data_IF_221851573769
#
_entry.id   IF_221851573769
#
_cell.length_a   1.000
_cell.length_b   1.000
_cell.length_c   1.000
_cell.angle_alpha   90.00
_cell.angle_beta   90.00
_cell.angle_gamma   90.00
#
_symmetry.space_group_name_H-M   'P 1'
#
loop_
_entity.id
_entity.type
_entity.pdbx_description
1 polymer ?
#
# COMPACT_ATOMS: atom_id res chain seq x y z
N UNK A 1 -4.35 -12.24 -14.47
CA UNK A 1 -4.25 -10.93 -13.88
C UNK A 1 -2.80 -10.89 -13.55
N UNK A 2 -2.42 -11.79 -13.08
CA UNK A 2 -0.67 -11.52 -12.91
C UNK A 2 -0.20 -12.02 -13.64
N UNK A 3 -0.58 -12.08 -14.60
CA UNK A 3 0.45 -12.60 -16.21
C UNK A 3 0.38 -11.73 -16.91
N UNK A 4 -0.10 -10.52 -16.76
CA UNK A 4 0.01 -9.02 -17.05
C UNK A 4 1.30 -7.94 -16.60
N UNK A 5 1.46 -8.42 -15.25
CA UNK A 5 2.12 -8.02 -14.65
C UNK A 5 3.54 -8.32 -14.35
N UNK A 6 3.98 -9.64 -14.80
CA UNK A 6 4.97 -10.71 -14.64
C UNK A 6 5.47 -11.56 -15.64
N UNK A 7 5.93 -12.13 -16.17
CA UNK A 7 6.42 -13.11 -17.02
C UNK A 7 5.48 -14.50 -16.65
N UNK A 8 5.37 -15.57 -17.68
CA UNK A 8 4.94 -16.76 -17.29
C UNK A 8 5.77 -18.06 -16.28
N UNK A 9 7.26 -17.99 -15.84
CA UNK A 9 7.61 -18.60 -15.11
C UNK A 9 7.02 -17.78 -13.67
N UNK A 10 7.07 -16.73 -13.37
CA UNK A 10 7.08 -16.22 -11.81
C UNK A 10 6.03 -15.71 -11.63
N UNK A 11 4.85 -15.33 -12.72
CA UNK A 11 3.60 -15.56 -12.26
C UNK A 11 3.15 -17.05 -11.72
N UNK A 12 3.97 -18.15 -12.28
CA UNK A 12 3.34 -19.42 -11.65
C UNK A 12 4.01 -19.81 -10.51
N UNK A 13 5.10 -19.15 -9.71
CA UNK A 13 5.36 -19.44 -8.72
C UNK A 13 4.50 -18.35 -7.55
N UNK A 14 4.43 -17.22 -7.98
CA UNK A 14 3.54 -16.35 -7.15
C UNK A 14 1.92 -17.37 -6.91
N UNK A 15 1.28 -17.64 -7.92
CA UNK A 15 0.19 -18.59 -8.03
C UNK A 15 0.67 -19.77 -7.28
N UNK A 16 1.87 -20.41 -6.65
CA UNK A 16 1.86 -21.81 -6.06
C UNK A 16 1.71 -21.13 -4.90
N UNK A 17 2.83 -20.44 -4.40
CA UNK A 17 2.48 -19.54 -2.71
C UNK A 17 1.61 -18.94 -2.53
N UNK A 18 0.30 -18.66 -3.07
CA UNK A 18 -0.78 -18.13 -2.94
C UNK A 18 -1.31 -19.39 -2.38
N UNK A 19 -1.82 -20.44 -3.69
CA UNK A 19 -2.66 -21.15 -3.50
C UNK A 19 -2.31 -22.26 -1.68
N UNK A 20 -1.11 -21.98 -1.63
CA UNK A 20 -0.49 -22.39 -0.07
C UNK A 20 -0.90 -21.90 0.79
N UNK A 21 -1.19 -20.94 0.52
CA UNK A 21 -1.20 -19.32 1.89
C UNK A 21 -2.55 -19.69 1.87
N UNK A 22 -3.42 -19.89 0.65
CA UNK A 22 -4.84 -19.97 0.55
C UNK A 22 -5.65 -21.18 1.76
N UNK A 23 -4.89 -22.13 2.15
CA UNK A 23 -4.94 -23.61 2.08
C UNK A 23 -5.11 -23.18 3.80
N UNK A 24 -4.52 -21.86 4.32
CA UNK A 24 -4.24 -21.86 5.92
C UNK A 24 -5.53 -20.40 6.35
N UNK A 25 -5.59 -19.33 5.32
CA UNK A 25 -6.28 -18.39 5.20
C UNK A 25 -7.06 -18.08 3.98
N UNK A 26 -8.29 -17.52 4.10
CA UNK A 26 -9.54 -17.14 3.22
C UNK A 26 -8.67 -15.55 2.97
N UNK A 27 -8.09 -15.15 2.02
CA UNK A 27 -7.90 -14.06 1.46
C UNK A 27 -9.17 -13.40 1.26
N UNK A 28 -9.30 -11.68 1.52
CA UNK A 28 -10.23 -10.88 0.54
C UNK A 28 -9.83 -10.52 -0.05
N UNK A 29 -8.81 -10.12 -0.46
CA UNK A 29 -7.64 -9.15 -0.88
C UNK A 29 -6.26 -9.67 -1.37
N UNK A 30 -5.72 -9.80 -2.16
CA UNK A 30 -3.74 -9.89 -2.19
C UNK A 30 -3.83 -8.97 -3.74
N UNK A 31 -3.13 -7.71 -2.57
CA UNK A 31 -2.52 -6.37 -3.06
C UNK A 31 -1.50 -6.95 -3.66
N UNK A 32 -0.72 -6.42 -4.81
CA UNK A 32 0.61 -6.23 -5.52
C UNK A 32 0.95 -4.80 -4.96
N UNK A 33 2.34 -4.52 -4.07
CA UNK A 33 2.93 -3.51 -3.29
C UNK A 33 3.78 -3.22 -4.03
N UNK A 34 4.67 -2.28 -3.44
CA UNK A 34 5.87 -2.12 -3.49
C UNK A 34 5.97 -1.22 -4.56
N UNK A 35 7.59 -1.49 -5.45
CA UNK A 35 7.95 -0.75 -6.54
C UNK A 35 6.91 -1.12 -7.55
N UNK A 36 6.61 -2.15 -7.72
CA UNK A 36 5.49 -2.55 -8.96
C UNK A 36 3.96 -1.57 -8.82
N UNK A 37 3.74 -1.60 -7.76
CA UNK A 37 2.44 -0.54 -7.43
C UNK A 37 2.79 0.73 -7.35
N UNK A 38 3.74 1.21 -7.07
CA UNK A 38 4.63 2.38 -7.37
C UNK A 38 5.21 2.80 -8.47
N UNK A 39 4.69 2.60 -9.79
CA UNK A 39 5.36 2.53 -10.76
C UNK A 39 6.77 2.79 -11.01
N UNK A 40 7.73 2.00 -10.73
CA UNK A 40 9.07 1.73 -10.92
C UNK A 40 9.75 0.24 -9.95
N UNK A 41 9.01 -0.53 -10.89
CA UNK A 41 9.37 -2.22 -10.62
C UNK A 41 11.11 -1.81 -11.31
N UNK A 42 11.93 -2.73 -11.16
CA UNK A 42 13.16 -3.26 -11.89
C UNK A 42 12.95 -4.66 -11.44
N UNK A 43 13.97 -5.31 -12.56
CA UNK A 43 14.15 -6.64 -12.78
C UNK A 43 14.56 -7.61 -11.66
N UNK A 44 15.43 -7.02 -11.05
CA UNK A 44 15.39 -7.58 -9.53
C UNK A 44 14.07 -6.93 -8.18
N UNK A 45 13.21 -6.45 -8.10
CA UNK A 45 12.49 -5.91 -7.93
C UNK A 45 11.94 -7.37 -6.72
N UNK A 46 11.02 -7.23 -5.60
CA UNK A 46 10.42 -8.42 -4.83
C UNK A 46 9.47 -8.02 -5.22
N UNK A 47 8.12 -9.29 -5.20
CA UNK A 47 7.01 -9.07 -4.94
C UNK A 47 6.10 -8.96 -3.25
N UNK A 48 5.89 -7.82 -3.16
CA UNK A 48 5.22 -7.20 -2.46
C UNK A 48 3.66 -7.84 -2.16
N UNK A 49 3.47 -9.40 -1.60
CA UNK A 49 2.25 -9.83 -1.40
C UNK A 49 1.24 -8.86 -0.71
N UNK A 50 0.75 -7.81 -0.41
CA UNK A 50 0.51 -7.52 1.04
C UNK A 50 -1.13 -7.69 0.84
N UNK A 51 -1.65 -8.27 2.14
CA UNK A 51 -2.85 -9.10 1.79
C UNK A 51 -3.86 -8.66 2.84
N UNK A 52 -5.18 -8.84 2.64
CA UNK A 52 -6.19 -8.79 3.94
C UNK A 52 -6.83 -10.24 4.06
N UNK A 53 -7.21 -10.72 4.88
CA UNK A 53 -7.48 -12.59 5.01
C UNK A 53 -8.86 -12.22 6.19
N UNK A 54 -9.87 -13.26 5.94
CA UNK A 54 -10.83 -13.27 6.82
C UNK A 54 -11.01 -14.66 8.01
N UNK A 55 -10.48 -14.18 8.86
CA UNK A 55 -10.65 -14.95 9.67
C UNK A 55 -11.59 -15.48 10.39
N UNK A 56 -12.04 -16.72 10.34
CA UNK A 56 -12.77 -17.65 11.23
C UNK A 56 -13.36 -17.18 12.45
N UNK A 57 -14.19 -16.69 11.97
CA UNK A 57 -15.39 -16.09 13.56
C UNK A 57 -14.94 -17.18 14.94
N UNK A 58 -14.67 -18.25 14.79
CA UNK A 58 -14.63 -19.16 16.32
C UNK A 58 -13.46 -18.56 16.81
N UNK A 59 -12.29 -19.03 15.93
CA UNK A 59 -11.10 -18.13 16.20
C UNK A 59 -11.02 -16.58 16.65
N UNK A 60 -11.75 -16.43 16.87
CA UNK A 60 -11.89 -14.86 17.12
C UNK A 60 -12.55 -14.60 18.39
N UNK A 61 -13.69 -15.52 19.39
CA UNK A 61 -14.24 -15.12 20.18
C UNK A 61 -14.25 -16.42 21.73
N UNK A 62 -13.18 -17.12 21.19
CA UNK A 62 -12.35 -17.79 21.81
C UNK A 62 -11.88 -17.05 23.26
N UNK A 63 -11.47 -17.94 23.97
CA UNK A 63 -10.98 -17.47 25.15
C UNK A 63 -9.72 -17.15 25.05
N UNK A 64 -8.84 -17.74 23.87
CA UNK A 64 -7.52 -16.78 23.15
C UNK A 64 -7.53 -16.56 21.91
N UNK A 65 -8.51 -15.07 21.74
CA UNK A 65 -8.69 -14.98 20.65
C UNK A 65 -7.12 -14.94 19.58
N UNK A 66 -7.42 -15.44 18.49
CA UNK A 66 -5.62 -15.57 17.37
C UNK A 66 -6.50 -15.07 16.05
N UNK A 67 -6.23 -13.97 15.77
CA UNK A 67 -6.43 -13.37 14.60
C UNK A 67 -6.31 -13.83 13.12
N UNK A 68 -4.77 -14.70 12.94
CA UNK A 68 -4.46 -15.24 12.02
C UNK A 68 -3.06 -14.60 10.88
N UNK A 69 -2.66 -13.66 11.90
CA UNK A 69 -1.52 -12.88 10.82
C UNK A 69 -0.66 -13.45 10.58
N UNK A 70 0.10 -13.29 9.26
CA UNK A 70 1.30 -13.89 8.74
C UNK A 70 2.42 -12.77 8.10
N UNK A 71 3.31 -12.68 8.48
CA UNK A 71 4.34 -11.88 7.34
C UNK A 71 5.88 -13.05 7.41
N UNK A 72 6.20 -12.86 6.24
CA UNK A 72 7.41 -13.69 5.96
C UNK A 72 7.76 -13.67 4.61
N UNK A 73 9.44 -13.61 3.88
CA UNK A 73 9.94 -13.37 3.04
C UNK A 73 10.08 -15.09 2.50
N UNK A 74 10.11 -15.17 1.42
CA UNK A 74 10.74 -16.49 1.13
C UNK A 74 11.38 -16.23 -0.44
N UNK A 75 12.43 -17.08 -0.77
CA UNK A 75 12.58 -17.15 -2.22
C UNK A 75 12.52 -18.23 -3.21
N UNK A 76 11.72 -18.36 -4.18
CA UNK A 76 11.49 -19.86 -4.37
C UNK A 76 11.78 -19.45 -5.87
N UNK A 77 12.50 -20.33 -6.67
CA UNK A 77 13.14 -20.18 -8.32
C UNK A 77 13.89 -19.02 -8.62
N UNK A 78 14.54 -18.19 -7.62
CA UNK A 78 15.01 -16.95 -7.74
C UNK A 78 14.28 -15.99 -7.78
N UNK A 79 12.81 -15.77 -7.71
CA UNK A 79 11.66 -15.21 -6.93
C UNK A 79 11.78 -15.01 -6.04
N UNK A 80 11.49 -13.84 -5.22
CA UNK A 80 11.71 -12.76 -3.71
C UNK A 80 10.40 -12.71 -3.86
N UNK A 81 9.81 -13.03 -2.54
CA UNK A 81 8.38 -13.21 -2.42
C UNK A 81 8.27 -12.32 -0.70
N UNK A 82 7.94 -11.20 -0.46
CA UNK A 82 7.35 -10.51 0.53
C UNK A 82 6.15 -10.53 1.01
N UNK A 83 5.55 -11.56 1.38
CA UNK A 83 4.16 -11.77 2.08
C UNK A 83 3.71 -11.22 3.26
N UNK A 84 2.50 -10.80 3.14
CA UNK A 84 1.96 -10.26 4.40
C UNK A 84 0.53 -10.43 4.60
N UNK A 85 -0.55 -10.49 5.43
CA UNK A 85 -1.51 -11.14 5.77
C UNK A 85 -2.19 -10.68 6.95
N UNK A 86 -2.61 -9.31 6.89
CA UNK A 86 -3.68 -8.98 8.27
C UNK A 86 -5.04 -9.74 8.12
N UNK A 87 -5.57 -9.36 9.29
CA UNK A 87 -7.26 -10.32 9.59
C UNK A 87 -7.91 -8.65 9.25
N UNK A 88 -9.22 -8.70 8.53
CA UNK A 88 -10.11 -7.54 8.16
C UNK A 88 -9.91 -6.68 9.55
N UNK A 89 -11.00 -7.09 10.33
CA UNK A 89 -10.98 -6.18 11.84
C UNK A 89 -9.86 -5.34 12.02
N UNK A 90 -8.66 -5.56 12.09
CA UNK A 90 -7.63 -4.82 12.29
C UNK A 90 -7.49 -4.02 10.94
N UNK A 91 -7.71 -4.68 9.87
CA UNK A 91 -7.24 -3.65 8.71
C UNK A 91 -8.51 -2.25 8.52
N UNK A 92 -9.66 -2.82 9.11
CA UNK A 92 -10.69 -1.95 9.22
C UNK A 92 -10.59 -1.04 10.17
N UNK A 93 -10.16 -1.47 11.34
CA UNK A 93 -9.92 -0.15 12.55
C UNK A 93 -8.22 0.44 12.01
N UNK A 94 -7.74 -0.10 11.58
CA UNK A 94 -6.61 0.63 10.96
C UNK A 94 -7.18 1.91 9.86
N UNK A 95 -8.20 1.41 9.11
CA UNK A 95 -8.65 2.25 7.82
C UNK A 95 -9.43 3.78 8.66
N UNK A 96 -9.87 3.47 9.60
CA UNK A 96 -10.54 4.09 10.24
C UNK A 96 -9.71 5.62 11.00
N UNK A 97 -8.61 4.87 11.32
CA UNK A 97 -7.44 6.18 11.80
C UNK A 97 -6.95 5.83 11.26
N UNK A 98 -7.14 6.08 9.68
CA UNK A 98 -6.05 6.72 8.65
C UNK A 98 -5.02 5.96 8.25
N UNK A 99 -4.95 4.89 8.42
CA UNK A 99 -3.50 3.95 8.05
C UNK A 99 -3.63 3.30 6.48
N UNK A 100 -2.73 4.42 5.82
CA UNK A 100 -2.21 4.43 4.79
C UNK A 100 -1.94 3.28 3.86
N UNK A 101 -1.29 2.22 4.78
CA UNK A 101 -0.54 0.76 3.95
C UNK A 101 -2.02 -0.14 3.70
N UNK A 102 -3.26 0.32 4.87
CA UNK A 102 -4.22 -0.38 4.75
C UNK A 102 -5.23 -0.23 3.80
N UNK A 103 -5.45 1.38 3.85
CA UNK A 103 -6.27 1.93 2.57
C UNK A 103 -5.48 1.15 1.04
N UNK A 104 -4.27 1.48 1.07
CA UNK A 104 -3.55 0.74 -0.01
C UNK A 104 -4.24 -0.88 -0.50
N UNK A 105 -3.87 -1.43 0.63
CA UNK A 105 -4.64 -2.70 0.03
C UNK A 105 -5.95 -3.11 -0.41
N UNK A 106 -6.75 -2.64 0.25
CA UNK A 106 -8.20 -2.69 -0.28
C UNK A 106 -8.27 -1.61 -1.47
N UNK A 107 -7.94 -0.69 -1.57
CA UNK A 107 -8.42 0.68 -2.68
C UNK A 107 -7.59 0.96 -3.59
N UNK A 108 -6.18 -0.08 -3.55
CA UNK A 108 -4.84 0.16 -4.74
C UNK A 108 -5.20 -0.47 -5.83
N UNK A 109 -4.95 -0.01 -6.73
CA UNK A 109 -5.15 -0.81 -8.33
C UNK A 109 -4.43 -2.15 -8.85
N UNK A 110 -3.50 -2.48 -7.94
CA UNK A 110 -2.91 -3.84 -8.60
C UNK A 110 -3.23 -4.72 -7.47
N UNK A 111 -4.83 -5.16 -7.74
CA UNK A 111 -4.89 -6.77 -7.31
C UNK A 111 -4.66 -7.79 -7.87
N UNK A 112 -4.18 -8.89 -7.26
CA UNK A 112 -3.67 -10.15 -7.89
C UNK A 112 -4.79 -10.98 -8.14
N UNK A 113 -5.67 -10.94 -7.10
CA UNK A 113 -7.01 -11.70 -6.70
C UNK A 113 -7.83 -11.64 -5.55
N UNK A 114 -9.13 -11.79 -5.65
CA UNK A 114 -9.51 -10.60 -4.15
C UNK A 114 -10.71 -11.70 -4.24
N UNK A 115 -11.68 -11.51 -3.30
CA UNK A 115 -13.42 -11.95 -2.97
C UNK A 115 -13.99 -10.68 -3.57
N UNK A 116 -14.27 -11.21 -4.78
CA UNK A 116 -15.22 -10.38 -5.55
C UNK A 116 -16.12 -9.76 -4.99
N UNK A 117 -17.13 -10.27 -4.48
CA UNK A 117 -18.69 -9.98 -4.20
C UNK A 117 -18.10 -9.17 -2.72
N UNK A 118 -17.71 -9.40 -1.63
CA UNK A 118 -16.82 -9.04 -0.62
C UNK A 118 -16.22 -7.79 -0.79
N UNK A 119 -15.50 -7.52 -1.85
CA UNK A 119 -14.60 -6.25 -2.13
C UNK A 119 -15.87 -5.61 -3.06
N UNK A 120 -16.49 -5.74 -3.62
CA UNK A 120 -17.81 -4.76 -4.12
C UNK A 120 -18.46 -4.47 -3.40
N UNK A 121 -19.00 -4.90 -2.31
CA UNK A 121 -19.85 -4.08 -1.04
C UNK A 121 -18.58 -3.24 -0.28
N UNK A 122 -17.54 -3.94 0.05
CA UNK A 122 -16.66 -3.27 0.94
C UNK A 122 -15.76 -2.26 0.93
N UNK A 123 -15.52 -1.53 -0.50
CA UNK A 123 -14.77 -0.80 -1.13
C UNK A 123 -15.65 0.27 -0.65
N UNK A 124 -16.89 0.72 -1.31
CA UNK A 124 -17.54 1.84 -1.29
C UNK A 124 -17.37 2.36 -0.04
N UNK A 125 -17.45 1.35 0.97
CA UNK A 125 -17.53 1.83 2.44
C UNK A 125 -16.47 2.26 3.62
N UNK A 126 -15.44 1.83 2.39
CA UNK A 126 -13.89 1.99 2.81
C UNK A 126 -13.76 3.65 2.14
N UNK A 127 -13.87 3.90 0.64
CA UNK A 127 -13.90 5.19 0.08
C UNK A 127 -14.42 6.19 1.43
N UNK A 128 -15.92 5.76 1.47
CA UNK A 128 -17.00 6.58 2.64
C UNK A 128 -15.97 7.04 3.68
N UNK A 129 -15.55 6.09 4.58
CA UNK A 129 -14.78 6.51 5.44
C UNK A 129 -13.53 7.35 5.39
N UNK A 130 -12.81 7.59 4.22
CA UNK A 130 -11.38 8.10 3.98
C UNK A 130 -12.13 9.58 4.50
N UNK A 131 -10.49 10.01 5.24
CA UNK A 131 -11.09 11.59 6.21
C UNK A 131 -9.36 11.75 6.15
N UNK A 132 -9.07 13.13 6.76
CA UNK A 132 -7.83 13.49 6.93
C UNK A 132 -6.92 13.27 7.67
N UNK A 133 -7.67 12.13 7.96
CA UNK A 133 -6.58 11.53 9.72
C UNK A 133 -5.23 11.00 8.28
N UNK A 134 -5.52 10.64 7.24
CA UNK A 134 -4.50 9.69 6.27
C UNK A 134 -3.28 10.56 6.24
N UNK A 135 -3.13 12.27 6.77
CA UNK A 135 -2.23 13.21 6.69
C UNK A 135 -1.13 12.48 7.47
N UNK A 136 -1.60 12.11 8.72
CA UNK A 136 -0.16 12.01 9.79
C UNK A 136 0.51 10.35 9.39
N UNK A 137 -0.07 9.60 8.77
CA UNK A 137 0.65 8.44 8.13
C UNK A 137 1.32 8.80 7.22
N UNK A 138 0.88 9.37 6.03
CA UNK A 138 1.50 10.12 4.55
C UNK A 138 2.76 10.69 5.26
N UNK A 139 2.51 11.66 5.66
CA UNK A 139 3.57 12.67 6.37
C UNK A 139 4.63 12.13 7.26
N UNK A 140 4.16 11.56 8.02
CA UNK A 140 5.20 10.49 9.23
C UNK A 140 6.16 9.59 8.46
N UNK A 141 5.52 8.61 6.99
CA UNK A 141 6.18 7.82 6.37
C UNK A 141 6.89 8.37 5.65
N UNK A 142 6.90 9.69 4.61
CA UNK A 142 7.40 10.55 4.08
C UNK A 142 8.66 10.91 4.47
N UNK A 143 8.61 11.22 5.94
CA UNK A 143 9.92 11.86 7.01
C UNK A 143 10.67 10.76 7.12
N UNK A 144 10.20 9.77 7.68
CA UNK A 144 10.96 8.07 7.82
C UNK A 144 11.75 8.11 6.36
N UNK A 145 11.11 8.01 5.10
CA UNK A 145 11.84 7.86 3.38
C UNK A 145 13.01 9.15 3.78
N UNK A 146 12.81 10.05 4.04
CA UNK A 146 13.56 11.25 3.28
C UNK A 146 14.89 10.84 4.93
N UNK A 147 14.35 10.93 5.74
CA UNK A 147 15.56 10.54 6.81
C UNK A 147 16.47 8.95 6.30
N UNK A 148 16.07 7.90 6.45
CA UNK A 148 16.73 6.72 5.39
C UNK A 148 17.95 6.99 4.07
N UNK A 149 16.99 8.42 3.05
CA UNK A 149 17.63 8.38 2.12
C UNK A 149 19.14 9.56 2.65
N UNK A 150 18.58 10.42 4.03
CA UNK A 150 19.50 11.36 4.33
C UNK A 150 20.99 10.65 5.27
N UNK A 151 20.13 9.44 5.36
CA UNK A 151 21.28 8.10 6.11
C UNK A 151 22.11 7.96 4.92
N UNK A 152 22.29 7.69 4.18
CA UNK A 152 22.83 6.81 3.18
C UNK A 152 23.58 8.16 2.18
N UNK A 153 24.39 8.10 2.14
CA UNK A 153 25.13 9.45 1.52
C UNK A 153 26.38 8.66 0.56
N UNK A 154 26.25 8.95 -0.90
CA UNK A 154 24.55 9.10 -1.51
C UNK A 154 23.38 8.04 -1.37
N UNK A 155 22.08 8.26 -1.48
CA UNK A 155 21.01 7.52 -1.32
C UNK A 155 20.83 6.50 -2.33
N UNK A 156 20.43 5.59 -2.83
CA UNK A 156 20.24 5.13 -4.06
C UNK A 156 18.48 5.75 -4.72
N UNK A 157 18.66 5.36 -5.54
CA UNK A 157 17.45 6.00 -5.99
C UNK A 157 15.89 5.90 -5.75
N UNK A 158 15.93 4.33 -5.11
CA UNK A 158 15.09 3.68 -4.28
C UNK A 158 14.09 4.48 -3.33
N UNK A 159 15.39 5.10 -2.54
CA UNK A 159 15.01 5.95 -1.26
C UNK A 159 14.32 7.04 -0.96
N UNK A 160 15.22 7.73 -2.40
CA UNK A 160 14.58 9.40 -3.04
C UNK A 160 12.48 8.69 -3.30
N UNK A 161 12.90 8.20 -4.42
CA UNK A 161 11.54 7.40 -4.73
C UNK A 161 10.26 6.96 -3.85
N UNK A 162 10.82 6.57 -2.89
CA UNK A 162 10.19 5.68 -1.46
C UNK A 162 9.65 6.91 -0.82
N UNK A 163 10.41 8.02 -0.37
CA UNK A 163 10.03 9.51 -0.19
C UNK A 163 8.98 10.34 -1.03
N UNK A 164 9.40 10.29 -2.17
CA UNK A 164 8.24 11.09 -3.12
C UNK A 164 7.19 10.34 -3.11
N UNK A 165 6.75 9.15 -3.74
CA UNK A 165 5.36 8.98 -3.81
C UNK A 165 4.52 8.53 -2.15
N UNK A 166 4.94 8.47 -1.13
CA UNK A 166 4.26 8.84 -0.12
C UNK A 166 4.03 9.83 0.15
N UNK A 167 4.63 11.20 -0.26
CA UNK A 167 4.44 12.52 -0.30
C UNK A 167 3.48 12.48 -1.00
N UNK A 168 3.48 12.37 -2.09
CA UNK A 168 2.21 12.37 -3.79
C UNK A 168 1.33 11.54 -3.39
N UNK A 169 1.51 10.65 -2.70
CA UNK A 169 0.03 9.39 -2.50
C UNK A 169 -0.83 10.13 -1.59
N UNK A 170 -0.18 10.76 -0.92
CA UNK A 170 -0.99 11.09 0.51
C UNK A 170 -1.69 12.48 0.20
N UNK A 171 -0.91 13.53 -0.68
CA UNK A 171 -1.36 14.85 -1.45
C UNK A 171 -2.53 14.70 -2.35
N UNK A 172 -2.59 13.11 -3.04
CA UNK A 172 -3.50 13.22 -3.99
C UNK A 172 -4.70 12.78 -3.36
N UNK A 173 -4.75 11.64 -2.54
CA UNK A 173 -5.91 11.82 -1.50
C UNK A 173 -6.21 12.23 -0.86
N UNK A 174 -5.78 13.42 -0.04
CA UNK A 174 -6.30 14.33 0.97
C UNK A 174 -6.95 15.60 -0.40
N UNK A 175 -6.71 16.04 -1.37
CA UNK A 175 -7.68 16.48 -2.80
C UNK A 175 -8.34 16.08 -3.13
N UNK A 176 -8.03 14.72 -3.50
CA UNK A 176 -9.34 13.95 -4.44
C UNK A 176 -10.12 12.84 -3.71
N UNK A 177 -9.90 12.49 -2.59
CA UNK A 177 -10.36 11.12 -1.77
C UNK A 177 -9.99 10.10 -2.71
N UNK A 178 -9.69 9.90 -3.38
CA UNK A 178 -9.16 9.13 -4.44
C UNK A 178 -7.66 8.51 -4.41
N UNK A 179 -7.38 7.42 -3.63
CA UNK A 179 -6.06 6.87 -4.17
C UNK A 179 -4.95 6.49 -5.24
N UNK A 180 -4.26 6.71 -5.64
CA UNK A 180 -3.58 6.27 -6.13
C UNK A 180 -1.86 6.24 -5.75
N UNK A 181 -1.39 4.85 -5.74
CA UNK A 181 0.02 4.97 -5.40
C UNK A 181 1.06 4.99 -6.60
N UNK A 182 1.01 4.88 -7.78
CA UNK A 182 1.59 4.55 -8.98
C UNK A 182 2.51 6.51 -9.22
N UNK A 183 3.35 6.26 -8.84
CA UNK A 183 4.24 7.69 -9.36
C UNK A 183 4.49 8.42 -10.30
N UNK A 184 4.17 7.37 -11.08
CA UNK A 184 4.62 7.86 -12.84
C UNK A 184 3.21 8.64 -13.20
N UNK A 185 1.62 8.17 -12.48
CA UNK A 185 0.46 9.18 -12.51
C UNK A 185 0.74 10.32 -11.92
N UNK A 186 1.56 10.48 -10.71
CA UNK A 186 0.79 11.67 -10.01
C UNK A 186 2.59 12.49 -10.32
N UNK A 187 3.82 11.63 -10.61
CA UNK A 187 4.86 13.29 -10.77
C UNK A 187 4.12 14.34 -11.65
N UNK A 188 3.99 13.99 -12.63
CA UNK A 188 3.62 15.92 -13.32
C UNK A 188 2.36 16.10 -13.22
N UNK A 189 0.86 15.68 -12.71
CA UNK A 189 0.18 16.28 -11.99
C UNK A 189 0.54 17.70 -10.74
N UNK A 190 1.62 17.12 -9.85
CA UNK A 190 1.89 17.63 -9.33
C UNK A 190 3.62 18.61 -9.39
N UNK A 191 3.83 18.40 -10.37
CA UNK A 191 5.22 19.36 -10.77
C UNK A 191 6.57 18.42 -10.49
N UNK A 192 6.27 17.39 -10.39
CA UNK A 192 7.22 16.26 -10.31
C UNK A 192 8.03 15.56 -11.59
N UNK A 193 7.82 15.84 -12.42
CA UNK A 193 8.47 15.53 -14.14
C UNK A 193 9.36 14.90 -14.08
N UNK A 194 10.40 15.73 -13.32
CA UNK A 194 11.92 15.10 -13.02
C UNK A 194 12.18 13.74 -12.86
N UNK A 195 11.04 13.52 -12.05
CA UNK A 195 11.44 12.60 -11.34
C UNK A 195 11.66 10.85 -12.03
N UNK A 196 11.43 11.15 -13.25
CA UNK A 196 11.65 10.36 -14.50
C UNK A 196 12.67 9.88 -14.16
N UNK A 197 13.84 10.58 -14.11
CA UNK A 197 15.08 10.59 -14.42
C UNK A 197 15.79 9.39 -12.89
N UNK A 198 14.74 9.30 -11.92
CA UNK A 198 15.64 8.91 -10.73
C UNK A 198 15.02 7.18 -11.10
N UNK A 199 13.58 7.68 -11.61
CA UNK A 199 12.67 6.01 -11.82
C UNK A 199 13.91 5.25 -13.44
N UNK A 200 14.46 6.09 -13.80
CA UNK A 200 15.05 5.39 -15.15
C UNK A 200 16.48 4.83 -14.44
N UNK A 201 17.11 5.66 -13.35
CA UNK A 201 18.01 5.17 -12.31
C UNK A 201 17.99 4.06 -11.82
N UNK A 202 16.83 3.87 -11.44
CA UNK A 202 16.26 3.16 -10.43
C UNK A 202 16.05 1.62 -11.02
N UNK A 203 15.46 1.79 -12.44
CA UNK A 203 15.44 0.63 -13.18
C UNK A 203 17.09 0.21 -13.73
N UNK A 204 18.19 0.98 -13.69
CA UNK A 204 19.57 0.68 -14.43
C UNK A 204 20.41 -0.26 -13.53
N UNK A 205 19.84 0.21 -11.89
CA UNK A 205 20.29 -0.46 -11.21
C UNK A 205 19.87 -0.10 -9.44
N UNK A 206 19.11 -0.78 -8.88
CA UNK A 206 18.40 -0.41 -7.20
C UNK A 206 19.23 -0.38 -6.50
N UNK A 207 20.74 -0.89 -6.38
CA UNK A 207 21.39 -0.18 -5.38
C UNK A 207 22.29 0.53 -5.43
N UNK A 208 22.15 1.06 -7.21
CA UNK A 208 23.49 2.75 -7.16
C UNK A 208 23.17 3.62 -6.85
N UNK A 209 24.46 4.17 -6.41
CA UNK A 209 24.16 5.08 -5.61
C UNK A 209 23.88 6.11 -6.03
N UNK A 210 23.25 7.14 -5.90
CA UNK A 210 22.83 8.99 -6.90
C UNK A 210 24.45 9.59 -7.04
N UNK A 211 24.54 10.15 -8.32
CA UNK A 211 25.63 10.54 -8.18
C UNK A 211 25.03 11.77 -7.25
N UNK A 212 26.40 13.01 -6.37
CA UNK A 212 26.23 13.82 -5.79
C UNK A 212 25.34 15.08 -5.66
N UNK A 213 25.26 15.42 -7.16
CA UNK A 213 24.75 16.45 -7.74
C UNK A 213 23.23 15.94 -7.93
N UNK A 214 22.82 15.17 -7.86
CA UNK A 214 21.50 14.53 -7.96
C UNK A 214 20.73 14.52 -6.96
N UNK A 215 21.71 14.11 -6.30
CA UNK A 215 21.06 13.77 -4.33
C UNK A 215 20.75 15.24 -4.25
N UNK A 216 21.46 16.32 -4.34
CA UNK A 216 21.65 17.47 -3.69
C UNK A 216 20.54 18.86 -4.42
N UNK A 217 19.94 18.27 -5.54
CA UNK A 217 18.86 18.73 -6.23
C UNK A 217 17.60 17.79 -5.87
N UNK A 218 17.26 17.00 -5.30
CA UNK A 218 16.29 15.84 -4.65
C UNK A 218 16.12 16.22 -3.54
N UNK A 219 16.92 15.97 -2.59
CA UNK A 219 16.59 16.75 -1.36
C UNK A 219 16.45 17.84 -1.29
N UNK A 220 16.71 19.14 -2.12
CA UNK A 220 15.44 20.17 -2.16
C UNK A 220 14.36 19.79 -2.34
N UNK A 221 13.94 19.35 -3.29
CA UNK A 221 12.65 18.73 -3.88
C UNK A 221 11.82 17.84 -2.97
N UNK A 222 12.41 17.04 -2.20
CA UNK A 222 11.75 16.17 -1.16
C UNK A 222 11.46 17.39 -0.24
N UNK A 223 11.61 18.34 -0.04
CA UNK A 223 10.98 19.35 0.65
C UNK A 223 10.02 19.94 -0.07
N UNK A 224 10.25 20.32 -1.19
CA UNK A 224 9.03 20.65 -1.58
C UNK A 224 7.77 19.74 -1.78
N UNK A 225 8.16 17.88 -2.00
CA UNK A 225 6.80 17.19 -1.78
C UNK A 225 6.21 17.37 -0.33
N UNK A 226 6.80 17.48 0.85
CA UNK A 226 6.50 17.37 2.36
C UNK A 226 5.50 18.63 2.38
N UNK A 227 5.93 19.54 2.01
CA UNK A 227 5.07 20.81 1.83
C UNK A 227 3.66 21.11 0.68
N UNK A 228 3.87 20.02 -0.17
CA UNK A 228 2.79 19.70 -1.69
C UNK A 228 1.40 18.85 0.06
N UNK A 229 1.91 18.10 0.50
CA UNK A 229 1.34 17.13 1.43
C UNK A 229 0.61 17.95 2.20
N UNK A 230 1.39 19.32 2.67
CA UNK A 230 0.91 19.49 4.35
C UNK A 230 -0.47 20.65 3.84
N UNK A 231 0.25 21.54 2.67
CA UNK A 231 -0.88 22.08 1.79
C UNK A 231 -2.15 21.32 1.49
N UNK A 232 -2.41 19.93 0.85
CA UNK A 232 -3.14 19.24 0.31
C UNK A 232 -4.04 18.96 2.13
N UNK A 233 -3.29 18.73 2.60
CA UNK A 233 -4.26 18.76 4.31
C UNK A 233 -5.06 19.99 4.62
N UNK A 234 -3.95 20.90 4.51
CA UNK A 234 -4.48 22.40 4.72
C UNK A 234 -6.15 22.78 3.60
N UNK A 235 -5.88 22.30 2.60
CA UNK A 235 -7.13 22.53 1.83
C UNK A 235 -7.83 21.39 1.69
N UNK A 236 -8.43 20.67 2.08
CA UNK A 236 -8.51 18.97 1.83
C UNK A 236 -10.13 19.56 2.10
N UNK A 237 -11.12 18.49 0.76
CA UNK A 237 -12.60 18.81 0.96
C UNK A 237 -12.33 17.24 2.37
N UNK A 238 -11.69 16.49 2.80
CA UNK A 238 -12.34 15.35 3.33
C UNK A 238 -12.40 15.75 5.01
N UNK A 239 -13.36 14.68 4.59
CA UNK A 239 -13.75 15.53 7.08
C UNK A 239 -12.76 15.31 7.59
N UNK A 240 -12.80 15.62 8.37
CA UNK A 240 -11.67 16.01 9.75
C UNK A 240 -11.28 14.31 10.19
N UNK A 241 -12.28 13.36 10.72
CA UNK A 241 -12.48 12.28 10.89
C UNK A 241 -13.75 11.41 9.74
N UNK A 242 -13.44 9.93 9.98
CA UNK A 242 -14.63 9.68 9.56
C UNK A 242 -15.58 9.34 10.03
N UNK A 243 -16.86 9.95 8.61
CA UNK A 243 -17.84 10.43 9.16
C UNK A 243 -18.51 9.09 10.22
N UNK A 244 -19.36 9.46 11.04
CA UNK A 244 -20.07 7.89 12.27
C UNK A 244 -20.71 7.19 10.91
N UNK A 245 -21.91 7.53 9.94
CA UNK A 245 -22.25 6.36 8.89
C UNK A 245 -21.59 5.82 8.72
N UNK A 246 -20.49 6.59 7.54
CA UNK A 246 -19.24 5.51 7.17
C UNK A 246 -18.88 3.92 8.04
N UNK A 247 -18.74 4.76 9.64
CA UNK A 247 -18.36 4.01 10.43
C UNK A 247 -18.78 2.88 11.21
N UNK A 248 -20.20 3.19 11.19
CA UNK A 248 -21.61 2.37 11.66
C UNK A 248 -21.80 1.49 10.17
N UNK A 249 -21.57 1.48 9.06
CA UNK A 249 -21.53 1.00 8.18
C UNK A 249 -20.26 -0.18 7.93
N UNK A 250 -19.09 0.56 8.10
CA UNK A 250 -18.35 -0.73 7.97
C UNK A 250 -18.72 -1.84 9.20
N UNK A 251 -18.76 -1.20 10.43
CA UNK A 251 -18.71 -2.39 11.50
C UNK A 251 -19.92 -2.99 11.48
N UNK A 252 -21.19 -2.78 10.47
CA UNK A 252 -22.07 -4.07 10.10
C UNK A 252 -21.94 -4.91 9.09
N UNK A 253 -21.01 -4.27 8.17
CA UNK A 253 -20.25 -5.16 7.40
C UNK A 253 -19.56 -6.30 8.02
N UNK A 254 -18.84 -5.63 8.62
CA UNK A 254 -17.78 -7.02 9.55
C UNK A 254 -18.23 -7.78 10.49
N UNK A 255 -19.68 -7.10 10.87
CA UNK A 255 -20.38 -8.16 11.83
C UNK A 255 -21.17 -9.35 10.89
N UNK A 256 -21.56 -9.10 9.61
CA UNK A 256 -21.94 -9.95 8.62
C UNK A 256 -20.94 -10.77 8.06
N UNK A 257 -20.09 -10.53 7.64
CA UNK A 257 -18.73 -11.35 7.40
C UNK A 257 -18.66 -12.39 8.69
N UNK A 258 -18.97 -11.51 10.10
CA UNK A 258 -18.26 -12.74 10.97
C UNK A 258 -19.12 -14.04 11.16
N UNK A 259 -20.97 -13.47 10.98
CA UNK A 259 -22.01 -14.11 10.85
C UNK A 259 -22.26 -15.34 10.27
N UNK A 260 -21.80 -15.19 8.81
CA UNK A 260 -21.36 -16.14 7.55
C UNK A 260 -20.21 -16.98 8.07
N UNK A 261 -19.07 -16.65 8.61
CA UNK A 261 -17.85 -17.32 9.19
C UNK A 261 -17.64 -17.88 10.61
N UNK A 262 -19.57 -17.61 10.81
CA UNK A 262 -19.54 -18.74 12.65
C UNK A 262 -19.76 -19.96 12.06
N UNK A 263 -20.52 -20.14 11.51
CA UNK A 263 -20.70 -21.95 10.84
C UNK A 263 -19.49 -22.74 10.24
N UNK A 264 -19.30 -23.93 10.72
CA UNK A 264 -18.55 -24.64 10.16
C UNK A 264 -18.32 -24.77 8.55
#
# INVERSE_FOLDING_TARGET
>A
MIETLTDAPTAAVIRAHLAREAARRHHLVVYLSGAHAYGFPSPDSDYDLKCVHVAPTAALVGLVPHEGGAEHIEVVDGVELDYGSNEVGAVLRGVLRGNGNFLERLLGALVIDEDAPRMASLRPLVRGAVSRLVFRHYAGFAHSQIRAAEASQPPPAKKVLYALRTALTGAHLLRTGVLITDLGRLCEPYGFGGAQELIAAKRAGERVPLAAEVWERWRGELGRAVATLAEADRASPLPATPPDEASRAIEAWLVAVRRERFEP
#
